data_IF_050307238917
#
_entry.id   IF_050307238917
#
_cell.length_a   1.000
_cell.length_b   1.000
_cell.length_c   1.000
_cell.angle_alpha   90.00
_cell.angle_beta   90.00
_cell.angle_gamma   90.00
#
_symmetry.space_group_name_H-M   'P 1'
#
loop_
_entity.id
_entity.type
_entity.pdbx_description
1 polymer ?
#
# COMPACT_ATOMS: atom_id res chain seq x y z
N UNK A 1 -12.48 2.95 -12.24
CA UNK A 1 -12.12 1.54 -12.07
C UNK A 1 -10.66 1.35 -11.93
N UNK A 2 -10.24 1.33 -10.61
CA UNK A 2 -8.24 1.15 -11.30
C UNK A 2 -7.96 0.37 -9.64
N UNK A 3 -6.75 -0.65 -10.21
CA UNK A 3 -6.24 -1.15 -9.68
C UNK A 3 -4.57 -0.98 -9.45
N UNK A 4 -3.75 -0.49 -8.28
CA UNK A 4 -2.52 -0.36 -8.44
C UNK A 4 -1.65 -0.57 -6.94
N UNK A 5 -0.54 -0.46 -6.68
CA UNK A 5 0.32 -0.06 -5.31
C UNK A 5 1.76 0.34 -5.88
N UNK A 6 2.03 0.35 -4.41
CA UNK A 6 3.10 1.03 -4.24
C UNK A 6 4.18 -0.19 -3.93
N UNK A 7 4.97 -0.04 -4.59
CA UNK A 7 5.53 -1.37 -4.12
C UNK A 7 7.45 -1.11 -3.63
N UNK A 8 7.44 -1.21 -2.51
CA UNK A 8 9.04 -0.78 -1.35
C UNK A 8 10.21 -1.95 -1.21
N UNK A 9 10.92 -1.58 -1.93
CA UNK A 9 12.27 -2.05 -2.22
C UNK A 9 12.36 -3.71 -2.90
N UNK A 10 10.98 -3.19 -3.88
CA UNK A 10 10.89 -4.48 -5.32
C UNK A 10 9.82 -5.02 -4.67
N UNK A 11 9.04 -4.92 -3.24
CA UNK A 11 8.54 -5.81 -2.27
C UNK A 11 6.95 -5.12 -2.34
N UNK A 12 5.93 -6.16 -3.21
CA UNK A 12 4.45 -5.44 -3.71
C UNK A 12 3.29 -5.86 -2.19
N UNK A 13 2.94 -5.37 -1.31
CA UNK A 13 2.18 -3.47 -2.31
C UNK A 13 1.41 -3.19 -1.28
N UNK A 14 1.80 -1.64 -0.95
CA UNK A 14 0.76 -0.59 -0.53
C UNK A 14 -0.42 -0.25 -1.37
N UNK A 15 -0.97 -0.42 -1.11
CA UNK A 15 -2.00 -1.22 -2.25
C UNK A 15 -3.30 -0.14 -2.46
N UNK A 16 -3.04 0.29 -3.84
CA UNK A 16 -4.46 1.22 -3.90
C UNK A 16 -5.71 0.54 -4.99
N UNK A 17 -7.25 0.70 -4.36
CA UNK A 17 -8.24 0.15 -5.01
C UNK A 17 -8.85 1.11 -5.23
N UNK A 18 -9.86 0.98 -6.13
CA UNK A 18 -11.57 1.63 -6.10
C UNK A 18 -12.19 1.08 -4.93
N UNK A 19 -12.08 1.43 -3.99
CA UNK A 19 -13.05 0.84 -2.72
C UNK A 19 -14.62 0.89 -3.30
N UNK A 20 -15.01 1.46 -3.92
CA UNK A 20 -16.43 1.54 -4.57
C UNK A 20 -16.86 0.02 -5.74
N UNK A 21 -15.66 -1.18 -6.18
CA UNK A 21 -15.93 -1.63 -7.27
C UNK A 21 -16.20 -3.14 -6.46
N UNK A 22 -17.30 -3.12 -6.46
CA UNK A 22 -18.60 -4.28 -5.72
C UNK A 22 -17.53 -6.06 -5.91
N UNK A 23 -16.91 -5.94 -7.17
CA UNK A 23 -15.77 -7.12 -7.16
C UNK A 23 -14.97 -7.49 -6.74
N UNK A 24 -14.02 -6.39 -5.98
CA UNK A 24 -13.57 -6.17 -4.79
C UNK A 24 -13.87 -6.77 -3.69
N UNK A 25 -15.44 -6.53 -3.05
CA UNK A 25 -15.53 -6.91 -1.83
C UNK A 25 -14.99 -8.03 -0.80
N UNK A 26 -15.17 -8.91 -2.06
CA UNK A 26 -14.81 -10.51 -0.96
C UNK A 26 -13.11 -10.63 -0.84
N UNK A 27 -12.60 -9.79 -1.76
CA UNK A 27 -10.89 -9.56 -1.01
C UNK A 27 -10.55 -8.34 -0.43
N UNK A 28 -11.60 -7.78 0.40
CA UNK A 28 -11.10 -6.36 1.75
C UNK A 28 -11.11 -5.31 0.87
N UNK A 29 -11.66 -5.27 -0.59
CA UNK A 29 -11.48 -3.81 -1.28
C UNK A 29 -12.22 -2.85 -1.22
N UNK A 30 -13.38 -3.00 -0.50
CA UNK A 30 -14.44 -2.61 0.41
C UNK A 30 -13.47 -1.87 1.62
N UNK A 31 -12.57 -2.22 2.76
CA UNK A 31 -11.50 -1.40 3.87
C UNK A 31 -11.06 -0.14 2.80
N UNK A 32 -10.57 -0.06 1.70
CA UNK A 32 -10.09 1.15 0.78
C UNK A 32 -8.53 0.66 1.08
N UNK A 33 -7.50 1.95 0.46
CA UNK A 33 -6.36 1.81 0.40
C UNK A 33 -5.28 1.63 1.25
N UNK A 34 -4.37 1.44 0.84
CA UNK A 34 -2.82 1.51 2.15
C UNK A 34 -3.00 0.49 2.89
N UNK A 35 -3.34 -0.15 2.73
CA UNK A 35 -3.06 -2.03 3.30
C UNK A 35 -1.98 -2.58 2.59
N UNK A 36 -1.46 -3.10 3.20
CA UNK A 36 -0.09 -4.07 3.08
C UNK A 36 -0.57 -5.59 2.52
N UNK A 37 -1.02 -5.51 1.17
CA UNK A 37 -2.18 -6.35 0.99
C UNK A 37 -1.30 -7.93 0.89
N UNK A 38 0.08 -8.08 0.47
CA UNK A 38 0.62 -9.64 0.25
C UNK A 38 1.05 -10.03 1.53
N UNK A 39 0.44 -9.08 2.92
CA UNK A 39 0.62 -9.98 4.44
C UNK A 39 0.06 -10.66 4.56
N UNK A 40 0.41 -11.77 5.13
CA UNK A 40 -0.55 -13.22 5.62
C UNK A 40 -2.01 -12.65 6.02
N UNK A 41 -2.70 -13.75 6.64
CA UNK A 41 -4.59 -12.82 6.41
C UNK A 41 -4.32 -12.77 8.34
N UNK A 42 -4.86 -11.83 8.60
CA UNK A 42 -5.20 -11.14 10.06
C UNK A 42 -3.75 -10.47 10.39
N UNK A 43 -2.49 -10.24 9.65
CA UNK A 43 -1.00 -9.45 10.24
C UNK A 43 -1.54 -8.28 10.18
N UNK A 44 -0.87 -7.77 10.95
CA UNK A 44 -1.27 -6.09 11.40
C UNK A 44 -0.43 -5.46 10.31
N UNK A 45 -1.29 -4.42 9.74
CA UNK A 45 -1.48 -3.54 8.09
C UNK A 45 -1.65 -4.14 7.39
N UNK A 46 -2.10 -5.85 7.21
CA UNK A 46 -2.54 -6.12 6.00
C UNK A 46 -4.04 -5.59 5.39
N UNK A 47 -5.00 -4.91 6.12
CA UNK A 47 -5.77 -4.47 5.95
C UNK A 47 -5.62 -3.11 6.58
N UNK A 48 -6.46 -1.45 5.96
CA UNK A 48 -5.86 -0.60 6.28
C UNK A 48 -6.71 -0.39 7.83
N UNK A 49 -6.25 0.63 8.83
CA UNK A 49 -7.04 0.54 9.66
C UNK A 49 -8.71 1.31 9.84
N UNK A 50 -8.42 2.04 8.42
CA UNK A 50 -9.70 3.05 8.71
C UNK A 50 -9.71 3.48 6.95
N UNK A 51 -10.78 3.35 5.79
CA UNK A 51 -11.15 3.89 4.90
C UNK A 51 -10.78 5.00 4.86
N UNK A 52 -9.81 5.76 4.15
CA UNK A 52 -9.28 6.94 4.56
C UNK A 52 -9.30 7.42 2.10
N UNK A 53 -9.84 6.54 1.54
CA UNK A 53 -10.01 6.78 0.16
C UNK A 53 -11.00 8.20 -0.33
N UNK A 54 -10.22 8.97 -0.68
CA UNK A 54 -11.45 10.02 -1.47
C UNK A 54 -11.97 9.18 -2.80
N UNK A 55 -13.59 9.53 -3.50
CA UNK A 55 -14.10 9.53 -4.11
C UNK A 55 -13.11 9.30 -5.71
N UNK A 56 -13.63 8.38 -6.55
CA UNK A 56 -13.27 7.76 -7.50
C UNK A 56 -12.65 9.14 -8.55
N UNK A 57 -11.50 9.64 -9.06
CA UNK A 57 -11.44 10.74 -9.60
C UNK A 57 -10.70 12.10 -8.69
N UNK A 58 -10.67 11.87 -7.68
CA UNK A 58 -10.34 12.66 -6.32
C UNK A 58 -8.39 12.25 -6.69
N UNK A 59 -7.96 13.35 -6.50
CA UNK A 59 -6.28 13.04 -6.11
C UNK A 59 -6.21 12.51 -4.39
N UNK A 60 -5.87 11.24 -4.24
CA UNK A 60 -5.41 11.17 -3.10
C UNK A 60 -4.03 11.10 -2.60
N UNK A 61 -3.78 10.98 -1.16
CA UNK A 61 -2.23 11.36 -1.00
C UNK A 61 -1.90 10.80 -0.42
N UNK A 62 -0.45 9.60 -0.10
CA UNK A 62 -0.02 8.84 0.52
C UNK A 62 1.63 9.24 1.06
N UNK A 63 1.42 8.95 2.51
CA UNK A 63 2.79 9.50 3.20
C UNK A 63 3.34 8.15 3.99
N UNK A 64 3.94 7.30 3.18
CA UNK A 64 4.51 6.24 3.31
C UNK A 64 5.65 6.20 4.09
N UNK A 65 6.19 5.64 5.12
CA UNK A 65 7.42 5.63 6.01
C UNK A 65 7.68 3.97 6.53
N UNK A 66 8.88 3.60 6.01
CA UNK A 66 9.57 2.42 5.89
C UNK A 66 11.28 2.46 6.77
N UNK A 67 11.42 1.65 7.89
CA UNK A 67 12.13 2.00 8.88
C UNK A 67 12.84 0.14 8.75
N UNK A 68 13.70 0.04 9.03
CA UNK A 68 13.87 -1.65 8.62
C UNK A 68 12.96 -2.22 7.81
N UNK A 69 12.30 -3.10 8.46
CA UNK A 69 10.78 -3.93 7.61
C UNK A 69 9.98 -3.25 8.09
N UNK A 70 9.78 -2.28 9.33
CA UNK A 70 8.25 -1.76 9.29
C UNK A 70 7.82 -0.66 8.74
N UNK A 71 6.80 -0.65 8.65
CA UNK A 71 6.04 0.50 7.46
C UNK A 71 4.59 0.90 8.21
N UNK A 72 5.17 2.44 7.84
CA UNK A 72 3.71 3.19 8.32
C UNK A 72 2.81 3.80 7.55
N UNK A 73 1.80 4.15 7.67
CA UNK A 73 1.25 4.16 5.90
C UNK A 73 0.41 5.83 6.29
N UNK A 74 0.33 6.80 5.78
CA UNK A 74 -1.09 7.60 6.23
C UNK A 74 -1.48 7.54 4.53
N UNK A 75 -2.64 7.52 4.69
CA UNK A 75 -3.50 8.31 2.96
C UNK A 75 -4.47 9.11 3.62
N UNK A 76 -4.57 10.42 2.79
CA UNK A 76 -5.37 11.55 3.18
C UNK A 76 -5.17 11.93 4.70
N UNK A 77 -4.00 12.14 4.91
CA UNK A 77 -3.50 12.68 6.58
C UNK A 77 -3.79 11.54 7.40
N UNK A 78 -4.75 10.37 7.12
CA UNK A 78 -5.31 9.58 8.14
C UNK A 78 -4.34 8.60 8.35
N UNK A 79 -4.01 7.81 9.47
CA UNK A 79 -2.78 6.77 9.97
C UNK A 79 -4.23 5.59 8.99
N UNK A 80 -3.30 4.97 8.29
CA UNK A 80 -3.93 3.49 7.73
C UNK A 80 -3.36 2.04 8.01
N UNK A 81 -1.90 2.26 7.91
CA UNK A 81 -0.97 1.01 8.49
C UNK A 81 -0.02 2.13 9.81
N UNK A 82 0.06 1.05 10.79
CA UNK A 82 0.69 1.91 12.16
C UNK A 82 2.26 0.28 12.15
N UNK A 83 3.00 0.93 11.98
CA UNK A 83 4.37 0.57 12.30
C UNK A 83 4.21 -1.43 12.10
N UNK A 84 3.74 -2.13 11.29
CA UNK A 84 3.88 -2.58 11.06
C UNK A 84 3.95 -3.78 9.95
N UNK A 85 5.09 -5.07 10.13
CA UNK A 85 5.94 -5.78 9.26
C UNK A 85 5.72 -6.01 7.80
N UNK A 86 6.41 -6.00 7.12
CA UNK A 86 6.00 -5.92 5.29
C UNK A 86 6.37 -7.20 5.47
N UNK A 87 5.86 -8.39 5.00
CA UNK A 87 6.01 -9.37 5.05
C UNK A 87 6.70 -9.58 3.21
N UNK A 88 8.44 -10.08 2.88
CA UNK A 88 8.58 -10.40 1.51
C UNK A 88 7.88 -11.53 1.04
N UNK A 89 6.86 -10.89 -0.04
CA UNK A 89 6.20 -11.50 -1.28
C UNK A 89 7.10 -12.43 -1.59
N UNK A 90 8.24 -12.38 -2.02
CA UNK A 90 8.96 -13.68 -3.05
C UNK A 90 9.63 -14.44 -2.35
N UNK A 91 10.18 -14.31 -0.91
CA UNK A 91 10.85 -14.99 0.02
C UNK A 91 10.20 -14.65 1.73
N UNK A 92 8.70 -15.82 1.60
CA UNK A 92 8.62 -15.72 3.02
C UNK A 92 9.41 -15.84 3.67
N UNK A 93 10.55 -16.59 3.91
CA UNK A 93 11.33 -16.71 4.83
C UNK A 93 12.61 -16.15 5.24
N UNK A 94 12.34 -15.52 4.31
CA UNK A 94 13.42 -14.54 4.24
C UNK A 94 12.99 -12.78 4.52
N UNK A 95 13.83 -11.74 4.93
CA UNK A 95 13.46 -10.40 5.14
C UNK A 95 13.23 -9.61 3.98
N UNK A 96 12.71 -8.54 4.32
CA UNK A 96 13.03 -7.08 3.56
C UNK A 96 14.20 -6.99 2.61
N UNK A 97 14.06 -7.01 1.81
CA UNK A 97 15.64 -6.17 1.16
C UNK A 97 16.29 -4.85 1.85
N UNK A 98 17.31 -5.05 2.23
CA UNK A 98 17.83 -3.80 2.84
C UNK A 98 17.65 -2.53 1.96
N UNK A 99 17.82 -2.64 0.57
CA UNK A 99 17.66 -1.54 -0.49
C UNK A 99 16.69 -2.51 -1.64
N UNK A 100 16.58 -1.37 -2.37
CA UNK A 100 15.72 -1.74 -3.54
C UNK A 100 14.70 -0.56 -4.01
N UNK A 101 14.04 -0.80 -5.28
CA UNK A 101 13.85 0.18 -6.23
C UNK A 101 12.36 0.66 -5.18
N UNK A 102 11.85 1.83 -5.81
CA UNK A 102 10.55 2.19 -5.38
C UNK A 102 9.88 1.63 -7.21
N UNK A 103 8.31 0.75 -6.74
CA UNK A 103 8.07 0.59 -8.01
C UNK A 103 6.30 1.22 -8.02
N UNK A 104 5.75 1.84 -9.31
CA UNK A 104 4.78 2.59 -9.13
C UNK A 104 3.95 1.00 -10.34
N UNK A 105 2.86 0.64 -9.26
CA UNK A 105 2.34 -0.67 -9.98
C UNK A 105 1.25 -0.19 -11.58
N UNK A 106 0.69 -0.71 -12.34
CA UNK A 106 0.01 -0.51 -13.46
C UNK A 106 -1.19 -1.72 -13.23
N UNK A 107 -2.24 -1.82 -13.48
CA UNK A 107 -3.20 -2.97 -13.31
C UNK A 107 -4.86 -2.02 -13.50
N UNK A 108 -5.23 -3.11 -14.38
CA UNK A 108 -6.18 -2.92 -15.05
C UNK A 108 -6.91 -1.86 -15.26
N UNK A 109 -6.00 -0.41 -15.14
CA UNK A 109 -7.00 0.50 -15.20
C UNK A 109 -5.94 1.77 -15.28
N UNK A 110 -6.36 3.42 -15.87
CA UNK A 110 -5.04 3.62 -15.83
C UNK A 110 -5.21 4.12 -14.71
N UNK A 111 -3.99 4.98 -14.32
CA UNK A 111 -3.05 5.29 -13.03
C UNK A 111 -2.89 6.81 -13.21
N UNK A 112 -2.68 7.71 -12.44
CA UNK A 112 -1.90 9.44 -12.92
C UNK A 112 -1.43 9.32 -12.03
N UNK A 113 -0.24 9.84 -11.98
CA UNK A 113 0.98 9.81 -10.29
C UNK A 113 0.83 11.50 -10.35
N UNK A 114 1.20 12.14 -8.97
CA UNK A 114 1.98 13.44 -8.95
C UNK A 114 2.74 13.32 -7.84
N UNK A 115 3.85 14.41 -7.72
CA UNK A 115 4.33 15.06 -6.56
C UNK A 115 5.17 13.79 -5.45
N UNK A 116 6.20 12.81 -6.61
CA UNK A 116 6.89 11.81 -6.57
C UNK A 116 7.75 12.24 -5.33
N UNK A 117 8.03 12.41 -3.97
CA UNK A 117 8.94 11.97 -3.42
C UNK A 117 9.98 11.28 -2.69
N UNK A 118 11.13 11.06 -2.36
CA UNK A 118 11.97 10.43 -1.66
C UNK A 118 12.75 10.99 -0.63
N UNK A 119 12.86 10.54 0.58
CA UNK A 119 13.66 10.83 1.39
C UNK A 119 14.42 9.82 2.63
N UNK A 120 15.78 9.26 2.37
CA UNK A 120 16.07 8.81 3.04
C UNK A 120 16.70 8.70 4.48
N UNK A 121 15.87 7.70 5.92
CA UNK A 121 15.97 8.25 6.84
C UNK A 121 17.27 7.52 7.50
N UNK A 122 17.90 8.19 8.27
CA UNK A 122 18.89 8.48 9.13
C UNK A 122 19.01 7.25 10.35
#
# INVERSE_FOLDING_TARGET
KADSGIYLRGVPQVQIWDYTDEKKFKIGGDKGSGGLWNNSKGAKGKDPLVLADKPFGEWNSFRIRLVGEKVTVHLNGKLVVDNAKMENYFDRKGGMPKRGPIQLQTHGGEISWRNVFIKELK
#
